data_IF_895100634156
#
_entry.id   IF_895100634156
#
_cell.length_a   1.000
_cell.length_b   1.000
_cell.length_c   1.000
_cell.angle_alpha   90.00
_cell.angle_beta   90.00
_cell.angle_gamma   90.00
#
_symmetry.space_group_name_H-M   'P 1'
#
loop_
_entity.id
_entity.type
_entity.pdbx_description
1 polymer ?
#
# COMPACT_ATOMS: atom_id res chain seq x y z
N UNK A 1 15.65 -26.06 6.99
CA UNK A 1 15.93 -24.48 6.85
C UNK A 1 16.54 -23.97 7.95
N UNK A 2 17.18 -22.62 7.99
CA UNK A 2 18.00 -22.04 8.53
C UNK A 2 17.08 -22.12 10.19
N UNK A 3 18.42 -22.15 11.36
CA UNK A 3 17.42 -21.91 12.51
C UNK A 3 17.13 -20.20 12.69
N UNK A 4 16.28 -20.13 13.67
CA UNK A 4 15.38 -18.82 13.77
C UNK A 4 16.19 -17.75 14.14
N UNK A 5 16.49 -16.84 13.52
CA UNK A 5 17.56 -15.44 13.67
C UNK A 5 19.01 -15.60 13.44
N UNK A 6 19.09 -16.39 13.08
CA UNK A 6 20.90 -16.84 12.50
C UNK A 6 20.75 -15.72 11.51
N UNK A 7 21.67 -15.26 11.59
CA UNK A 7 22.65 -14.14 10.94
C UNK A 7 23.21 -14.60 9.71
N UNK A 8 23.49 -16.08 9.23
CA UNK A 8 24.14 -16.42 8.22
C UNK A 8 22.67 -17.00 7.44
N UNK A 9 21.52 -16.72 7.54
CA UNK A 9 20.36 -16.84 6.95
C UNK A 9 20.41 -16.38 5.37
N UNK A 10 20.06 -17.40 4.25
CA UNK A 10 20.31 -16.66 3.04
C UNK A 10 19.67 -15.20 2.67
N UNK A 11 18.66 -15.34 3.32
CA UNK A 11 18.03 -13.99 3.06
C UNK A 11 18.71 -12.79 3.41
N UNK A 12 19.83 -12.35 4.26
CA UNK A 12 20.53 -11.48 4.40
C UNK A 12 21.90 -11.89 4.04
N UNK A 13 22.26 -12.40 2.81
CA UNK A 13 23.62 -12.12 2.50
C UNK A 13 23.64 -11.60 1.44
N UNK A 14 22.53 -10.99 0.67
CA UNK A 14 23.02 -10.76 -0.92
C UNK A 14 22.78 -9.12 -0.81
N UNK A 15 21.55 -8.73 -0.12
CA UNK A 15 20.94 -7.39 -0.79
C UNK A 15 21.09 -6.65 0.30
N UNK A 16 21.17 -7.11 1.86
CA UNK A 16 20.87 -6.32 3.11
C UNK A 16 22.50 -6.29 3.32
N UNK A 17 23.78 -6.20 3.07
CA UNK A 17 24.93 -5.62 3.38
C UNK A 17 25.33 -4.49 1.90
N UNK A 18 24.73 -4.72 1.41
CA UNK A 18 24.96 -3.45 0.32
C UNK A 18 23.96 -2.61 0.25
N UNK A 19 22.41 -2.66 1.29
CA UNK A 19 21.78 -1.66 1.27
C UNK A 19 22.63 -1.09 2.75
N UNK A 20 22.88 -1.67 3.74
CA UNK A 20 23.66 -0.97 4.94
C UNK A 20 24.86 -0.48 4.67
N UNK A 21 25.78 -0.52 3.62
CA UNK A 21 27.13 -0.04 3.39
C UNK A 21 26.67 1.07 2.32
N UNK A 22 25.53 1.20 1.72
CA UNK A 22 25.80 1.80 0.59
C UNK A 22 24.48 3.30 1.21
N UNK A 23 24.03 3.11 1.81
CA UNK A 23 22.95 3.91 2.43
C UNK A 23 22.97 5.14 2.97
N UNK A 24 24.43 5.73 3.74
CA UNK A 24 24.54 6.57 4.20
C UNK A 24 24.68 7.55 3.34
N UNK A 25 25.35 6.92 2.46
CA UNK A 25 25.90 7.92 1.07
C UNK A 25 24.97 7.88 -0.06
N UNK A 26 24.05 7.53 -0.47
CA UNK A 26 22.62 7.19 -1.12
C UNK A 26 21.71 7.83 -0.88
N UNK A 27 21.49 8.01 0.24
CA UNK A 27 19.93 8.66 1.30
C UNK A 27 20.23 9.24 2.72
N UNK A 28 20.05 10.67 2.25
CA UNK A 28 20.15 11.26 3.55
C UNK A 28 18.90 11.42 4.64
N UNK A 29 18.53 10.22 4.78
CA UNK A 29 17.38 9.60 5.92
C UNK A 29 17.84 8.93 6.95
N UNK A 30 17.06 9.36 8.59
CA UNK A 30 17.91 8.67 9.07
C UNK A 30 17.19 6.96 9.49
N UNK A 31 16.09 6.72 8.78
CA UNK A 31 15.27 5.95 9.14
C UNK A 31 16.11 4.79 7.81
N UNK A 32 16.56 4.08 7.63
CA UNK A 32 16.81 3.05 6.43
C UNK A 32 15.60 2.39 5.82
N UNK A 33 15.04 1.65 6.58
CA UNK A 33 13.63 0.98 6.09
C UNK A 33 12.90 2.00 5.52
N UNK A 34 12.42 2.81 6.04
CA UNK A 34 11.79 4.10 5.14
C UNK A 34 12.63 4.42 3.77
N UNK A 35 13.78 4.84 3.95
CA UNK A 35 14.76 5.48 2.69
C UNK A 35 14.65 4.03 1.59
N UNK A 36 14.84 3.18 1.94
CA UNK A 36 14.55 1.53 1.12
C UNK A 36 13.84 1.44 0.68
N UNK A 37 12.66 1.97 1.11
CA UNK A 37 11.23 1.53 0.62
C UNK A 37 10.85 2.79 -0.65
N UNK A 38 10.96 4.05 0.11
CA UNK A 38 11.10 5.28 -1.01
C UNK A 38 12.38 5.11 -1.95
N UNK A 39 12.97 5.04 -1.77
CA UNK A 39 13.99 5.36 -3.00
C UNK A 39 14.43 4.08 -3.96
N UNK A 40 14.88 3.14 -3.03
CA UNK A 40 15.13 1.42 -4.03
C UNK A 40 14.38 1.11 -4.50
N UNK A 41 12.81 1.11 -3.55
CA UNK A 41 12.25 -0.52 -3.67
C UNK A 41 10.25 0.81 -3.81
N UNK A 42 10.79 1.91 -4.36
CA UNK A 42 9.64 2.92 -4.62
C UNK A 42 8.21 2.52 -5.43
N UNK A 43 9.02 1.93 -6.33
CA UNK A 43 7.37 1.09 -7.18
C UNK A 43 6.33 -0.12 -6.51
N UNK A 44 7.47 -0.76 -6.27
CA UNK A 44 6.19 -1.74 -5.11
C UNK A 44 5.25 -0.73 -4.09
N UNK A 45 5.86 -0.16 -2.92
CA UNK A 45 5.17 0.67 -2.60
C UNK A 45 4.01 1.26 -3.24
N UNK A 46 4.68 2.59 -4.00
CA UNK A 46 3.44 2.93 -5.19
C UNK A 46 2.31 2.11 -5.40
N UNK A 47 2.47 1.06 -6.59
CA UNK A 47 1.95 -0.55 -6.28
C UNK A 47 0.80 -0.42 -5.16
N UNK A 48 1.43 -0.56 -4.29
CA UNK A 48 0.74 -0.90 -2.95
C UNK A 48 -0.41 0.20 -2.86
N UNK A 49 0.08 1.46 -2.80
CA UNK A 49 -1.11 2.10 -2.49
C UNK A 49 -2.10 2.70 -3.11
N UNK A 50 -1.54 2.62 -4.65
CA UNK A 50 -2.20 2.54 -5.81
C UNK A 50 -3.36 1.59 -5.83
N UNK A 51 -3.54 0.47 -5.46
CA UNK A 51 -4.27 -0.51 -5.15
C UNK A 51 -5.38 0.02 -4.02
N UNK A 52 -4.52 0.13 -2.78
CA UNK A 52 -5.65 0.92 -2.05
C UNK A 52 -6.49 2.11 -2.31
N UNK A 53 -6.00 3.05 -2.87
CA UNK A 53 -6.31 4.35 -3.24
C UNK A 53 -7.56 3.57 -4.04
N UNK A 54 -7.67 2.85 -5.44
CA UNK A 54 -8.77 2.26 -6.53
C UNK A 54 -9.53 1.86 -5.59
N UNK A 55 -9.40 0.79 -4.24
CA UNK A 55 -10.42 0.22 -3.65
C UNK A 55 -11.32 1.15 -3.14
N UNK A 56 -10.23 2.07 -2.92
CA UNK A 56 -11.05 3.48 -1.77
C UNK A 56 -12.30 3.93 -2.75
N UNK A 57 -11.69 4.25 -3.83
CA UNK A 57 -12.61 4.74 -4.78
C UNK A 57 -14.04 3.91 -5.16
N UNK A 58 -13.78 2.42 -5.41
CA UNK A 58 -14.73 1.78 -5.56
C UNK A 58 -15.89 1.25 -4.58
N UNK A 59 -15.38 1.71 -3.34
CA UNK A 59 -16.04 1.37 -2.32
C UNK A 59 -16.96 2.69 -1.89
N UNK A 60 -16.59 3.82 -2.03
CA UNK A 60 -17.25 5.27 -1.97
C UNK A 60 -18.16 5.30 -3.73
N UNK A 61 -17.81 4.65 -4.90
CA UNK A 61 -18.67 5.08 -5.76
C UNK A 61 -19.80 4.09 -5.37
N UNK A 62 -19.78 2.51 -5.02
CA UNK A 62 -20.60 1.51 -4.73
C UNK A 62 -22.00 1.99 -3.43
N UNK A 63 -21.34 2.86 -2.18
CA UNK A 63 -21.90 3.48 -1.52
C UNK A 63 -22.92 4.70 -2.36
N UNK A 64 -21.81 5.16 -2.51
CA UNK A 64 -22.83 6.94 -3.55
C UNK A 64 -24.06 6.08 -4.55
N UNK A 65 -23.79 4.88 -5.11
CA UNK A 65 -25.04 4.61 -6.20
C UNK A 65 -26.10 3.77 -5.16
N UNK A 66 -25.50 3.29 -4.08
CA UNK A 66 -26.74 2.67 -3.31
C UNK A 66 -27.72 3.72 -2.53
N UNK A 67 -27.06 5.05 -1.92
CA UNK A 67 -27.76 5.98 -1.48
C UNK A 67 -28.75 6.33 -2.66
N UNK A 68 -28.25 6.45 -3.89
CA UNK A 68 -29.30 7.35 -4.87
C UNK A 68 -30.15 6.64 -5.15
N UNK A 69 -29.92 5.37 -5.14
CA UNK A 69 -30.50 4.34 -5.97
C UNK A 69 -31.79 4.24 -4.72
N UNK A 70 -31.35 4.24 -3.50
CA UNK A 70 -32.98 4.16 -2.75
C UNK A 70 -33.51 5.57 -2.34
N UNK A 71 -33.11 7.14 -2.72
CA UNK A 71 -33.92 7.94 -2.35
C UNK A 71 -34.83 7.81 -3.91
N UNK A 72 -34.15 7.28 -5.23
CA UNK A 72 -35.03 7.22 -6.17
C UNK A 72 -36.67 6.37 -6.06
N UNK A 73 -36.27 5.45 -5.39
CA UNK A 73 -37.77 4.05 -5.13
C UNK A 73 -38.70 5.07 -4.15
N UNK A 74 -37.58 5.66 -3.13
CA UNK A 74 -39.23 6.72 -2.31
C UNK A 74 -39.30 7.78 -3.10
N UNK A 75 -39.06 8.20 -3.95
CA UNK A 75 -39.71 8.94 -4.81
C UNK A 75 -40.83 8.84 -5.97
N UNK A 76 -40.50 7.16 -6.93
CA UNK A 76 -41.47 6.25 -7.23
C UNK A 76 -42.44 6.00 -6.33
N UNK A 77 -42.29 5.80 -4.85
CA UNK A 77 -43.34 5.39 -4.17
C UNK A 77 -44.45 6.61 -3.42
N UNK A 78 -43.54 7.41 -3.73
CA UNK A 78 -44.48 9.13 -3.06
C UNK A 78 -45.10 9.25 -4.20
N UNK A 79 -44.91 9.04 -4.84
CA UNK A 79 -45.82 9.23 -6.79
C UNK A 79 -46.91 8.38 -6.93
N UNK A 80 -46.74 6.89 -6.56
CA UNK A 80 -47.81 6.63 -6.70
C UNK A 80 -49.52 6.51 -5.54
N UNK A 81 -49.16 7.06 -4.62
CA UNK A 81 -50.09 7.34 -3.87
C UNK A 81 -51.03 8.73 -3.67
#
# INVERSE_FOLDING_TARGET
>A
MPAFGSADAPIHQHVAPEYIERYPHDIDMPNIVTGILASYRGFDTLGETAVVFTAGIAVILLLHRSTLGRRRREDEEEDDI
#
